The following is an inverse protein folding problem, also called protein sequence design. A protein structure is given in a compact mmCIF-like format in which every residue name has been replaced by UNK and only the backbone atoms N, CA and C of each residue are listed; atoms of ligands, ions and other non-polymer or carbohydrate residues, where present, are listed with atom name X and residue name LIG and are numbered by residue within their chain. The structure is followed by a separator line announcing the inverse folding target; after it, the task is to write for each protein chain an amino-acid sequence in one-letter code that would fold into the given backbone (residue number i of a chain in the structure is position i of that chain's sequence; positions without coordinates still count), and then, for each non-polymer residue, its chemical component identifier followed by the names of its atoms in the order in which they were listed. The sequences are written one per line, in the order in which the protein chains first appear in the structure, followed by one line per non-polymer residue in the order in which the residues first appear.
data_IF_140925999285
#
_entry.id   IF_140925999285
#
_cell.length_a   1.000
_cell.length_b   1.000
_cell.length_c   1.000
_cell.angle_alpha   90.00
_cell.angle_beta   90.00
_cell.angle_gamma   90.00
#
_symmetry.space_group_name_H-M   'P 1'
#
loop_
_entity.id
_entity.type
_entity.pdbx_description
1 polymer ?
#
# COMPACT_ATOMS: atom_id res chain seq x y z
N UNK A 1 7.54 -12.24 -5.89
CA UNK A 1 7.43 -11.16 -6.83
C UNK A 1 6.81 -9.98 -5.99
N UNK A 2 5.94 -10.49 -5.67
CA UNK A 2 5.03 -9.31 -4.41
C UNK A 2 5.71 -8.94 -3.35
N UNK A 3 6.62 -8.89 -3.17
CA UNK A 3 8.17 -8.42 -2.08
C UNK A 3 8.81 -7.16 -2.69
N UNK A 4 8.71 -7.93 -4.16
CA UNK A 4 10.12 -6.65 -5.29
C UNK A 4 8.74 -5.59 -5.56
N UNK A 5 7.55 -5.52 -5.81
CA UNK A 5 6.34 -4.22 -5.96
C UNK A 5 6.75 -4.02 -4.79
N UNK A 6 6.23 -4.50 -3.51
CA UNK A 6 6.12 -3.58 -2.30
C UNK A 6 7.37 -2.89 -2.05
N UNK A 7 8.70 -3.62 -2.22
CA UNK A 7 10.16 -2.55 -2.05
C UNK A 7 9.94 -1.88 -3.20
N UNK A 8 9.58 -1.82 -4.74
CA UNK A 8 9.73 -0.91 -5.60
C UNK A 8 8.86 0.34 -5.38
N UNK A 9 7.63 0.46 -4.63
CA UNK A 9 6.40 1.03 -3.98
C UNK A 9 6.93 1.89 -3.13
N UNK A 10 7.12 1.17 -1.83
CA UNK A 10 7.87 1.86 -0.73
C UNK A 10 8.98 2.81 -1.05
N UNK A 11 9.93 2.45 -2.22
CA UNK A 11 10.90 3.48 -2.49
C UNK A 11 10.70 4.39 -3.52
N UNK A 12 9.33 4.38 -4.20
CA UNK A 12 8.43 5.40 -4.43
C UNK A 12 7.99 6.55 -3.45
N UNK A 13 7.70 5.91 -2.02
CA UNK A 13 6.50 6.61 -0.87
C UNK A 13 7.92 7.13 -0.38
N UNK A 14 9.25 6.45 -0.05
CA UNK A 14 10.15 6.83 0.61
C UNK A 14 10.49 8.72 -0.01
N UNK A 15 10.74 8.48 -1.45
CA UNK A 15 11.05 10.23 -2.40
C UNK A 15 10.00 11.40 -1.90
N UNK A 16 8.37 10.92 -1.05
CA UNK A 16 7.80 11.61 -1.12
C UNK A 16 7.61 11.94 0.48
N UNK A 17 8.62 11.11 1.19
CA UNK A 17 8.66 11.16 2.84
C UNK A 17 7.26 10.58 3.11
N UNK A 18 6.58 9.26 2.61
CA UNK A 18 5.53 8.88 2.67
C UNK A 18 6.14 7.12 3.07
N UNK A 19 5.80 6.86 4.46
CA UNK A 19 6.41 5.34 4.90
C UNK A 19 5.36 4.43 4.78
N UNK A 20 5.02 3.24 4.29
CA UNK A 20 4.71 2.18 3.87
C UNK A 20 4.99 0.89 4.96
N UNK A 21 4.18 0.39 5.53
CA UNK A 21 4.01 -0.48 6.14
C UNK A 21 2.83 -1.64 5.51
N UNK A 22 3.12 -2.74 5.79
CA UNK A 22 2.52 -3.97 5.02
C UNK A 22 2.46 -5.16 5.98
N UNK A 23 1.29 -5.25 6.24
CA UNK A 23 1.52 -6.31 7.26
C UNK A 23 1.45 -7.90 6.87
N UNK A 24 2.00 -8.62 7.17
CA UNK A 24 2.03 -10.21 6.37
C UNK A 24 1.25 -11.01 5.78
N UNK A 25 -0.10 -10.68 6.55
CA UNK A 25 -1.73 -11.07 5.73
C UNK A 25 -1.63 -10.04 4.94
N UNK A 26 -1.76 -9.15 4.72
CA UNK A 26 -1.91 -8.57 3.38
C UNK A 26 -0.77 -8.85 1.67
N UNK A 27 0.38 -8.96 2.66
CA UNK A 27 1.42 -9.60 1.65
C UNK A 27 0.72 -10.75 0.98
N UNK A 28 0.69 -11.91 1.72
CA UNK A 28 0.70 -13.03 1.74
C UNK A 28 -1.23 -13.66 0.98
N UNK A 29 -2.33 -12.39 1.27
CA UNK A 29 -3.20 -12.36 0.36
C UNK A 29 -3.21 -11.91 -0.98
N UNK A 30 -2.50 -10.89 -0.93
CA UNK A 30 -1.90 -10.10 -2.35
C UNK A 30 -1.21 -11.18 -2.85
N UNK A 31 -0.49 -12.13 -2.73
CA UNK A 31 0.49 -13.27 -3.19
C UNK A 31 -0.97 -14.17 -3.88
N UNK A 32 -2.05 -14.84 -2.76
CA UNK A 32 -2.84 -15.62 -3.28
C UNK A 32 -4.04 -14.80 -4.25
N UNK A 33 -4.40 -13.95 -4.17
CA UNK A 33 -5.20 -13.18 -5.07
C UNK A 33 -4.44 -12.36 -6.53
N UNK A 34 -3.11 -12.75 -6.27
CA UNK A 34 -2.59 -12.30 -7.69
C UNK A 34 -2.24 -13.52 -8.30
N UNK A 35 -2.02 -14.66 -8.13
CA UNK A 35 -1.84 -15.79 -8.12
C UNK A 35 -3.34 -16.64 -8.65
N UNK A 36 -3.86 -15.86 -9.46
CA UNK A 36 -4.41 -17.41 -10.04
C UNK A 36 -4.27 -17.95 -10.97
N UNK A 37 -4.30 -19.23 -10.61
CA UNK A 37 -4.04 -20.93 -10.90
C UNK A 37 -4.84 -19.96 -13.09
N UNK A 38 -5.45 -19.83 -12.78
CA UNK A 38 -6.26 -20.20 -14.01
C UNK A 38 -5.76 -19.49 -15.25
N UNK A 39 -4.78 -18.42 -14.76
CA UNK A 39 -4.24 -16.74 -15.73
C UNK A 39 -3.16 -16.56 -16.20
N UNK A 40 -2.37 -17.51 -15.16
CA UNK A 40 -0.62 -17.07 -15.05
C UNK A 40 -0.37 -15.74 -14.43
N UNK A 41 0.97 -15.69 -14.22
CA UNK A 41 1.38 -14.74 -13.26
C UNK A 41 1.09 -13.22 -13.97
N UNK A 42 0.44 -12.48 -15.32
CA UNK A 42 0.36 -11.57 -15.68
C UNK A 42 -0.67 -10.55 -14.57
N UNK A 43 -1.98 -11.51 -13.86
CA UNK A 43 -2.06 -10.60 -13.24
C UNK A 43 -2.20 -9.91 -12.17
N UNK A 44 -1.26 -10.38 -11.57
CA UNK A 44 -0.72 -9.96 -10.49
C UNK A 44 -0.20 -8.79 -10.23
N UNK A 45 0.82 -8.15 -10.77
CA UNK A 45 1.12 -6.65 -10.78
C UNK A 45 -0.44 -5.81 -11.23
N UNK A 46 -1.05 -6.19 -11.81
CA UNK A 46 -2.39 -5.58 -11.92
C UNK A 46 -3.05 -5.64 -10.57
N UNK A 47 -3.35 -5.90 -10.00
CA UNK A 47 -4.06 -6.36 -8.67
C UNK A 47 -3.49 -5.44 -7.69
N UNK A 48 -2.26 -5.43 -7.69
CA UNK A 48 -0.88 -4.44 -6.68
C UNK A 48 -1.15 -3.28 -7.43
N UNK A 49 -1.09 -3.03 -8.84
CA UNK A 49 -1.94 -1.28 -9.15
C UNK A 49 -3.05 -1.31 -9.11
N UNK A 50 -3.79 -1.74 -8.97
CA UNK A 50 -5.59 -1.63 -9.19
C UNK A 50 -5.97 -1.14 -7.38
N UNK A 51 -5.12 -2.30 -6.49
CA UNK A 51 -5.78 -2.09 -5.00
C UNK A 51 -4.74 -1.39 -4.18
N UNK A 52 -3.49 -1.15 -4.46
CA UNK A 52 -2.60 -0.52 -3.50
C UNK A 52 -2.36 0.71 -4.24
N UNK A 53 -1.81 0.77 -5.82
CA UNK A 53 -0.86 1.54 -6.31
C UNK A 53 -2.20 3.41 -6.51
N UNK A 54 -3.34 2.49 -7.07
CA UNK A 54 -4.24 3.86 -7.27
C UNK A 54 -4.59 4.35 -5.88
N UNK A 55 -5.03 3.79 -4.73
CA UNK A 55 -5.80 4.55 -3.77
C UNK A 55 -4.85 5.13 -2.87
N UNK A 56 -3.35 4.58 -3.22
CA UNK A 56 -2.14 5.50 -2.46
C UNK A 56 -1.92 6.75 -3.73
N UNK A 57 -2.63 6.78 -4.93
CA UNK A 57 -2.10 7.96 -5.54
C UNK A 57 -2.69 9.10 -5.43
N UNK A 58 -4.12 8.83 -5.42
CA UNK A 58 -5.11 9.97 -4.98
C UNK A 58 -4.31 10.80 -3.15
N UNK A 59 -4.73 9.60 -2.49
CA UNK A 59 -3.84 10.28 -1.08
C UNK A 59 -2.96 10.93 -1.84
N UNK A 60 -1.49 10.50 -2.32
CA UNK A 60 -0.53 11.57 -2.24
C UNK A 60 -0.58 12.87 -2.85
N UNK A 61 -1.68 12.81 -3.96
CA UNK A 61 -2.66 13.98 -4.69
C UNK A 61 -3.27 14.86 -4.14
N UNK A 62 -4.34 14.74 -3.44
CA UNK A 62 -5.22 15.17 -2.83
C UNK A 62 -5.78 14.85 -1.13
N UNK A 63 -5.26 13.52 -0.31
CA UNK A 63 -4.85 13.31 0.96
C UNK A 63 -4.43 13.83 1.73
N UNK A 64 -4.64 12.83 3.06
CA UNK A 64 -3.70 13.02 3.90
C UNK A 64 -2.35 12.74 4.01
N UNK A 65 -1.68 12.49 2.77
CA UNK A 65 -0.12 12.41 2.60
C UNK A 65 0.25 13.45 1.19
N UNK A 66 -0.35 14.01 1.57
CA UNK A 66 0.11 14.89 0.53
C UNK A 66 1.47 15.82 0.75
N UNK A 67 1.83 16.03 1.89
CA UNK A 67 2.61 16.56 2.95
C UNK A 67 3.64 15.57 3.31
N UNK A 68 3.79 13.98 3.03
CA UNK A 68 4.17 12.71 3.73
C UNK A 68 3.21 12.40 4.71
N UNK A 69 3.61 11.14 5.13
CA UNK A 69 2.89 10.21 6.41
C UNK A 69 3.65 8.98 6.37
N UNK A 70 2.66 7.88 7.04
CA UNK A 70 2.98 6.49 6.67
C UNK A 70 1.14 6.16 6.21
N UNK A 71 1.51 5.43 5.96
CA UNK A 71 0.28 4.20 5.27
C UNK A 71 0.50 2.98 5.79
N UNK A 72 -0.69 2.40 6.52
CA UNK A 72 -0.35 1.16 6.83
C UNK A 72 -1.50 0.22 6.22
N UNK A 73 -1.21 -1.14 5.47
CA UNK A 73 -1.84 -1.63 4.90
C UNK A 73 -2.11 -2.95 5.35
N UNK A 74 -3.34 -3.36 5.90
CA UNK A 74 -3.83 -4.78 6.93
C UNK A 74 -4.89 -5.16 5.64
N UNK A 75 -5.05 -6.63 5.84
CA UNK A 75 -5.94 -7.28 5.60
C UNK A 75 -7.16 -6.86 6.59
N UNK A 76 -8.63 -7.07 6.20
CA UNK A 76 -9.63 -7.00 7.07
C UNK A 76 -10.96 -7.66 6.32
N UNK A 77 -11.74 -8.67 6.78
CA UNK A 77 -12.73 -9.42 6.07
C UNK A 77 -12.61 -9.76 4.16
N UNK A 78 -11.36 -10.17 4.24
CA UNK A 78 -10.96 -10.86 2.75
C UNK A 78 -10.50 -9.55 1.79
N UNK A 79 -10.50 -7.74 2.59
CA UNK A 79 -10.35 -7.25 1.70
C UNK A 79 -8.75 -6.46 2.28
N UNK A 80 -8.21 -5.59 1.54
CA UNK A 80 -6.96 -4.22 1.85
C UNK A 80 -7.72 -3.30 2.30
N UNK A 81 -7.71 -3.15 3.42
CA UNK A 81 -7.60 -1.66 4.59
C UNK A 81 -6.42 -1.06 4.62
N UNK A 82 -6.47 0.20 4.37
CA UNK A 82 -5.74 1.75 4.36
C UNK A 82 -5.85 2.30 5.03
N UNK A 83 -4.74 2.41 5.93
CA UNK A 83 -4.80 3.94 7.07
C UNK A 83 -3.89 4.40 6.98
N UNK A 84 -4.30 6.06 6.63
CA UNK A 84 -3.90 6.87 6.37
C UNK A 84 -3.09 8.07 7.26
N UNK A 85 -2.01 7.68 8.05
CA UNK A 85 -1.47 8.67 9.03
C UNK A 85 -1.03 10.10 7.90
N UNK A 86 -1.71 11.12 8.06
CA UNK A 86 -1.00 12.21 7.49
C UNK A 86 0.15 13.06 8.43
N UNK A 87 1.37 13.24 8.13
CA UNK A 87 2.37 13.81 9.34
C UNK A 87 2.25 14.85 10.09
N UNK A 88 1.00 15.93 9.34
CA UNK A 88 0.64 16.47 10.50
C UNK A 88 -0.34 15.78 11.51
N UNK A 89 -0.74 14.92 11.30
CA UNK A 89 -1.70 13.57 12.57
C UNK A 89 -0.72 13.09 13.47
N UNK A 90 0.67 12.66 12.95
CA UNK A 90 1.55 12.00 13.79
C UNK A 90 2.31 12.90 14.30
N UNK A 91 2.70 14.21 14.03
CA UNK A 91 3.14 15.23 15.06
C UNK A 91 2.57 15.65 16.49
N UNK A 92 1.10 15.45 15.89
CA UNK A 92 -0.41 16.08 17.25
C UNK A 92 -0.52 14.67 18.19
N UNK A 93 -0.30 13.53 17.64
CA UNK A 93 -0.33 12.35 18.38
C UNK A 93 0.75 11.84 19.38
N UNK A 94 1.85 12.26 19.24
CA UNK A 94 2.87 12.15 20.00
C UNK A 94 3.41 13.72 20.91
N UNK A 95 2.56 14.59 21.11
CA UNK A 95 2.67 15.74 22.26
C UNK A 95 1.34 15.78 23.32
#
# INVERSE_FOLDING_TARGET
MVDKFIVELQAQLDTRGVSLEVSDEARDWLAVKGYDKTMGARPMGRVIQDKLKKPLANELLFGSLVDGGTVRVSLKDDDLVFDYVGAKEEAEAHH
#
